data_IF_763819305272
#
_entry.id   IF_763819305272
#
_cell.length_a   1.000
_cell.length_b   1.000
_cell.length_c   1.000
_cell.angle_alpha   90.00
_cell.angle_beta   90.00
_cell.angle_gamma   90.00
#
_symmetry.space_group_name_H-M   'P 1'
#
loop_
_entity.id
_entity.type
_entity.pdbx_description
1 polymer ?
#
# COMPACT_ATOMS: atom_id res chain seq x y z
N UNK A 1 -10.20 -37.33 11.95
CA UNK A 1 -9.44 -37.10 11.14
C UNK A 1 -10.72 -36.89 10.20
N UNK A 2 -11.13 -34.92 10.06
CA UNK A 2 -11.64 -34.68 8.73
C UNK A 2 -11.01 -33.62 8.66
N UNK A 3 -10.84 -33.67 6.81
CA UNK A 3 -9.69 -32.58 6.93
C UNK A 3 -10.29 -30.83 6.62
N UNK A 4 -9.54 -30.42 7.36
CA UNK A 4 -9.85 -28.84 7.47
C UNK A 4 -9.34 -28.44 6.06
N UNK A 5 -10.18 -27.83 5.15
CA UNK A 5 -9.89 -26.80 4.41
C UNK A 5 -9.10 -25.63 5.09
N UNK A 6 -8.08 -25.08 4.22
CA UNK A 6 -7.57 -23.99 4.39
C UNK A 6 -7.05 -23.12 5.81
N UNK A 7 -6.06 -24.65 6.35
CA UNK A 7 -5.06 -23.83 6.91
C UNK A 7 -4.37 -22.45 6.44
N UNK A 8 -3.74 -21.33 7.15
CA UNK A 8 -3.05 -21.00 7.99
C UNK A 8 -3.14 -19.88 8.85
N UNK A 9 -3.11 -20.06 9.90
CA UNK A 9 -2.96 -19.02 11.26
C UNK A 9 -1.60 -18.19 10.40
N UNK A 10 -1.99 -16.75 11.01
CA UNK A 10 -0.84 -15.67 11.54
C UNK A 10 -0.71 -15.83 12.42
N UNK A 11 0.25 -16.21 13.35
CA UNK A 11 0.54 -16.37 14.65
C UNK A 11 1.21 -15.12 15.28
N UNK A 12 1.52 -13.98 14.30
CA UNK A 12 1.74 -12.71 14.67
C UNK A 12 0.57 -11.90 15.50
N UNK A 13 -1.14 -12.10 14.97
CA UNK A 13 -2.11 -11.58 15.07
C UNK A 13 -3.07 -12.14 15.84
N UNK A 14 -3.49 -12.06 17.39
CA UNK A 14 -4.33 -12.75 18.39
C UNK A 14 -5.80 -12.26 17.85
N UNK A 15 -6.00 -11.48 17.03
CA UNK A 15 -7.00 -10.99 16.03
C UNK A 15 -7.72 -12.10 15.59
N UNK A 16 -8.71 -12.98 16.10
CA UNK A 16 -9.70 -13.25 15.33
C UNK A 16 -10.32 -13.05 13.99
N UNK A 17 -9.74 -13.38 12.57
CA UNK A 17 -10.22 -12.84 11.48
C UNK A 17 -11.56 -13.63 11.22
N UNK A 18 -12.19 -12.54 11.12
CA UNK A 18 -14.22 -12.54 10.76
C UNK A 18 -14.26 -12.88 9.63
N UNK A 19 -14.41 -13.78 8.99
CA UNK A 19 -14.88 -13.76 7.42
C UNK A 19 -16.19 -13.26 7.02
N UNK A 20 -15.81 -12.39 6.11
CA UNK A 20 -17.44 -11.41 5.39
C UNK A 20 -17.66 -12.90 4.71
N UNK A 21 -18.73 -13.13 4.63
CA UNK A 21 -19.97 -14.05 4.07
C UNK A 21 -20.76 -13.20 2.53
N UNK A 22 -20.44 -13.75 1.38
CA UNK A 22 -21.32 -13.69 0.23
C UNK A 22 -21.98 -12.50 0.52
N UNK A 23 -21.82 -11.54 0.31
CA UNK A 23 -22.33 -9.74 0.73
C UNK A 23 -22.26 -8.57 -0.19
N UNK A 24 -22.81 -8.10 -1.65
CA UNK A 24 -22.79 -7.35 -2.14
C UNK A 24 -23.60 -6.20 -0.52
N UNK A 25 -22.31 -5.88 -0.09
CA UNK A 25 -22.59 -4.70 0.61
C UNK A 25 -21.72 -3.83 0.62
N UNK A 26 -22.47 -2.51 0.05
CA UNK A 26 -21.53 -1.30 -0.33
C UNK A 26 -20.97 -1.06 1.01
N UNK A 27 -19.79 -1.17 0.74
CA UNK A 27 -18.86 -0.70 1.69
C UNK A 27 -18.31 0.43 1.71
N UNK A 28 -18.62 0.91 2.66
CA UNK A 28 -18.28 2.34 3.34
C UNK A 28 -16.61 2.47 2.93
N UNK A 29 -16.02 4.10 1.85
CA UNK A 29 -14.91 3.95 1.69
C UNK A 29 -14.08 4.14 2.90
N UNK A 30 -13.05 3.41 3.21
CA UNK A 30 -11.86 3.56 4.10
C UNK A 30 -11.82 5.50 4.30
N UNK A 31 -11.63 5.95 5.46
CA UNK A 31 -10.61 7.11 5.79
C UNK A 31 -9.72 6.90 4.63
N UNK A 32 -9.19 8.52 4.14
CA UNK A 32 -8.23 8.11 3.32
C UNK A 32 -6.63 8.07 3.87
N UNK A 33 -6.72 8.51 5.00
CA UNK A 33 -5.82 7.72 5.61
C UNK A 33 -4.84 7.07 5.79
N UNK A 34 -6.13 5.88 6.34
CA UNK A 34 -6.07 4.85 6.71
C UNK A 34 -5.79 3.69 5.36
N UNK A 35 -6.74 4.79 4.29
CA UNK A 35 -6.11 3.45 2.73
C UNK A 35 -5.01 3.50 2.18
N UNK A 36 -4.15 5.26 2.73
CA UNK A 36 -3.07 5.64 1.93
C UNK A 36 -1.67 4.24 3.01
N UNK A 37 -1.93 4.79 4.41
CA UNK A 37 -1.02 3.47 5.20
C UNK A 37 -1.41 2.26 5.15
N UNK A 38 -2.59 2.01 4.60
CA UNK A 38 -2.45 0.24 4.33
C UNK A 38 -2.01 0.22 2.93
N UNK A 39 -2.27 1.02 1.96
CA UNK A 39 -1.76 0.56 0.84
C UNK A 39 0.18 1.00 0.85
N UNK A 40 0.58 1.06 1.43
CA UNK A 40 1.97 1.64 1.57
C UNK A 40 2.40 0.82 2.01
N UNK A 41 1.79 0.27 3.65
CA UNK A 41 3.05 -0.79 4.29
C UNK A 41 3.14 -1.90 3.48
N UNK A 42 2.79 -2.04 2.46
CA UNK A 42 3.20 -2.94 1.68
C UNK A 42 4.51 -2.81 0.51
N UNK A 43 5.14 -3.99 0.45
CA UNK A 43 6.50 -4.02 -0.67
C UNK A 43 5.62 -4.66 -2.59
N UNK A 44 5.60 -3.90 -2.83
CA UNK A 44 5.44 -4.05 -4.69
C UNK A 44 6.35 -4.48 -5.63
N UNK A 45 5.76 -5.70 -6.49
CA UNK A 45 7.00 -6.36 -7.17
C UNK A 45 6.85 -4.98 -8.54
N UNK A 46 7.97 -4.96 -9.10
CA UNK A 46 8.43 -3.91 -10.35
C UNK A 46 8.66 -2.59 -9.48
N UNK A 47 9.47 -2.12 -10.33
CA UNK A 47 10.06 -0.44 -10.13
C UNK A 47 8.20 0.45 -10.55
N UNK A 48 8.52 0.82 -9.46
CA UNK A 48 6.93 2.04 -10.22
C UNK A 48 7.02 3.58 -9.16
N UNK A 49 6.37 4.17 -9.37
CA UNK A 49 6.02 5.57 -8.63
C UNK A 49 4.64 6.32 -8.66
N UNK A 50 4.67 6.87 -8.02
CA UNK A 50 2.94 7.44 -7.98
C UNK A 50 2.79 8.73 -8.40
N UNK A 51 1.80 8.37 -9.48
CA UNK A 51 1.36 9.35 -10.15
C UNK A 51 -0.01 10.28 -9.90
N UNK A 52 -0.77 9.71 -9.20
CA UNK A 52 -2.17 10.20 -8.94
C UNK A 52 -2.66 9.61 -7.30
N UNK A 53 -3.36 10.43 -6.78
CA UNK A 53 -3.96 9.90 -5.41
C UNK A 53 -5.01 8.94 -5.55
N UNK A 54 -5.51 8.56 -4.22
CA UNK A 54 -6.58 7.75 -4.30
C UNK A 54 -8.13 7.87 -4.83
N UNK A 55 -8.76 7.21 -5.36
CA UNK A 55 -9.94 7.70 -5.39
C UNK A 55 -11.24 6.69 -4.85
N UNK A 56 -12.04 7.06 -4.46
CA UNK A 56 -13.12 7.00 -3.56
C UNK A 56 -13.37 5.31 -3.77
N UNK A 57 -13.19 4.53 -5.08
CA UNK A 57 -13.51 3.45 -5.77
C UNK A 57 -12.09 2.84 -5.27
N UNK A 58 -10.80 3.07 -5.29
CA UNK A 58 -9.36 2.92 -4.87
C UNK A 58 -9.90 2.23 -3.33
N UNK A 59 -10.28 3.18 -2.86
CA UNK A 59 -10.49 3.30 -1.14
C UNK A 59 -11.30 2.28 -0.56
N UNK A 60 -12.85 2.32 -1.61
CA UNK A 60 -13.38 0.93 -1.19
C UNK A 60 -12.68 -0.62 -1.51
N UNK A 61 -12.20 -0.58 -2.79
CA UNK A 61 -10.87 -1.70 -2.79
C UNK A 61 -10.32 -1.82 -1.78
N UNK A 62 -9.79 -1.18 -1.28
CA UNK A 62 -8.19 -1.50 -0.06
C UNK A 62 -9.03 -1.84 1.25
N UNK A 63 -10.31 -1.04 1.42
CA UNK A 63 -11.34 -1.84 2.32
C UNK A 63 -11.41 -3.28 2.14
N UNK A 64 -12.12 -3.60 1.14
CA UNK A 64 -11.90 -5.24 0.56
C UNK A 64 -11.18 -5.52 1.32
N UNK A 65 -9.72 -5.29 0.21
CA UNK A 65 -8.71 -6.06 0.96
C UNK A 65 -8.24 -6.91 2.14
N UNK A 66 -8.92 -5.57 3.05
CA UNK A 66 -8.30 -5.74 4.36
C UNK A 66 -9.41 -6.77 5.48
N UNK A 67 -10.82 -7.18 4.24
CA UNK A 67 -11.49 -8.28 4.80
C UNK A 67 -11.26 -9.56 4.08
N UNK A 68 -10.44 -9.70 3.35
CA UNK A 68 -9.78 -10.83 1.96
C UNK A 68 -9.21 -11.70 2.86
N UNK A 69 -10.08 -12.95 2.67
CA UNK A 69 -10.28 -14.56 3.40
C UNK A 69 -8.71 -15.01 3.05
N UNK A 70 -8.13 -14.52 2.20
CA UNK A 70 -6.84 -14.93 2.61
C UNK A 70 -5.13 -14.00 2.17
N UNK A 71 -4.29 -13.65 2.23
CA UNK A 71 -3.29 -13.32 2.19
C UNK A 71 -3.34 -12.86 0.56
N UNK A 72 -3.49 -14.09 -0.27
CA UNK A 72 -3.02 -13.86 -1.92
C UNK A 72 -4.18 -12.99 -2.15
N UNK A 73 -5.72 -12.92 -1.88
CA UNK A 73 -6.55 -12.40 -1.83
C UNK A 73 -6.01 -10.62 -2.01
N UNK A 74 -6.27 -10.72 -0.65
CA UNK A 74 -5.41 -9.19 -0.47
C UNK A 74 -4.25 -8.49 -0.87
N UNK A 75 -3.10 -9.72 -1.23
CA UNK A 75 -2.22 -8.74 -2.15
C UNK A 75 -2.99 -8.50 -3.86
N UNK A 76 -2.99 -9.73 -4.33
CA UNK A 76 -3.93 -9.58 -5.52
C UNK A 76 -4.57 -7.80 -5.66
N UNK A 77 -5.19 -7.97 -4.55
CA UNK A 77 -6.42 -6.73 -4.53
C UNK A 77 -5.44 -5.35 -4.57
N UNK A 78 -4.55 -5.20 -3.70
CA UNK A 78 -3.64 -4.46 -3.34
C UNK A 78 -2.26 -4.00 -4.73
N UNK A 79 -1.81 -4.70 -4.95
CA UNK A 79 -1.17 -4.99 -6.16
C UNK A 79 -1.95 -4.19 -7.31
N UNK A 80 -3.30 -4.86 -7.63
CA UNK A 80 -3.92 -3.58 -8.66
C UNK A 80 -4.09 -2.46 -8.68
N UNK A 81 -4.56 -2.07 -7.04
CA UNK A 81 -5.14 -0.89 -6.76
C UNK A 81 -3.68 -0.06 -7.16
N UNK A 82 -2.01 -0.75 -6.65
CA UNK A 82 -1.14 0.29 -6.72
C UNK A 82 -0.78 0.44 -8.22
N UNK A 83 -0.58 -0.83 -8.92
CA UNK A 83 -0.48 -0.48 -10.47
C UNK A 83 -1.59 0.64 -11.18
N UNK A 84 -3.00 0.26 -10.71
CA UNK A 84 -3.46 1.31 -11.19
C UNK A 84 -3.18 3.18 -10.67
N UNK A 85 -2.39 3.43 -9.63
CA UNK A 85 -2.13 4.57 -9.13
C UNK A 85 -0.61 4.81 -9.82
N UNK A 86 0.16 3.75 -10.25
CA UNK A 86 1.76 4.18 -10.23
C UNK A 86 2.19 4.10 -11.92
N UNK A 87 2.79 4.91 -12.28
CA UNK A 87 3.98 3.99 -13.61
C UNK A 87 5.22 3.70 -13.21
N UNK A 88 5.41 2.24 -13.97
CA UNK A 88 6.94 2.34 -14.12
C UNK A 88 8.14 2.75 -13.98
N UNK A 89 9.03 2.63 -13.47
CA UNK A 89 10.53 3.55 -13.66
C UNK A 89 11.33 2.38 -14.07
N UNK A 90 12.24 2.84 -14.82
CA UNK A 90 13.07 1.92 -15.51
C UNK A 90 14.25 1.97 -14.25
N UNK A 91 14.71 1.03 -13.73
CA UNK A 91 15.92 0.98 -12.45
C UNK A 91 17.07 1.02 -13.31
N UNK A 92 17.86 2.25 -12.18
CA UNK A 92 19.22 2.02 -12.81
C UNK A 92 20.20 0.80 -13.06
N UNK A 93 21.06 0.51 -13.94
CA UNK A 93 21.67 -0.47 -13.20
C UNK A 93 22.55 -0.22 -12.13
N UNK A 94 23.22 -1.16 -11.64
CA UNK A 94 23.75 -1.46 -10.26
C UNK A 94 23.32 -1.07 -9.33
N UNK A 95 21.93 -1.25 -8.71
CA UNK A 95 21.08 -0.91 -7.18
C UNK A 95 21.85 -2.07 -6.29
N UNK A 96 22.97 -1.94 -5.80
CA UNK A 96 23.21 -2.64 -4.91
C UNK A 96 22.86 -1.66 -3.31
N UNK A 97 22.04 -0.51 -3.56
CA UNK A 97 21.48 -0.06 -2.19
C UNK A 97 19.79 0.57 -2.93
N UNK A 98 19.36 0.54 -2.09
CA UNK A 98 17.77 0.96 -2.12
C UNK A 98 17.60 2.93 -2.46
N UNK A 99 17.12 3.11 -4.03
CA UNK A 99 16.83 4.12 -4.23
C UNK A 99 16.07 5.06 -4.07
N UNK A 100 16.23 6.03 -3.54
CA UNK A 100 15.11 6.95 -2.96
C UNK A 100 14.89 7.38 -4.54
N UNK A 101 13.21 7.17 -4.40
CA UNK A 101 12.92 7.68 -6.11
C UNK A 101 11.69 8.95 -5.96
N UNK A 102 11.00 8.81 -4.97
CA UNK A 102 9.47 9.67 -4.35
C UNK A 102 9.29 10.03 -2.79
N UNK A 103 9.05 11.02 -2.65
CA UNK A 103 8.16 10.94 -1.14
C UNK A 103 6.72 11.66 -1.51
N UNK A 104 5.83 10.28 -0.72
CA UNK A 104 4.85 11.11 -0.85
C UNK A 104 4.20 11.26 0.31
N UNK A 105 4.04 13.23 0.40
CA UNK A 105 3.15 13.29 1.61
C UNK A 105 1.70 13.35 1.12
N UNK A 106 0.79 13.08 2.46
CA UNK A 106 0.19 13.29 2.92
C UNK A 106 -0.24 13.71 4.20
N UNK A 107 -1.36 14.71 3.90
CA UNK A 107 -1.23 15.82 5.79
C UNK A 107 0.36 15.82 6.10
N UNK A 108 0.33 15.57 7.35
CA UNK A 108 1.85 15.63 8.39
C UNK A 108 2.45 14.73 8.17
N UNK A 109 2.15 13.08 7.23
CA UNK A 109 2.96 11.90 7.03
C UNK A 109 3.49 12.05 5.75
N UNK A 110 4.64 11.75 5.84
CA UNK A 110 5.56 11.27 4.58
C UNK A 110 5.93 10.11 3.87
N UNK A 111 5.93 9.60 3.05
CA UNK A 111 6.09 8.01 2.95
C UNK A 111 7.31 8.08 2.04
N UNK A 112 8.59 8.04 2.06
CA UNK A 112 9.54 8.07 0.91
C UNK A 112 9.66 6.15 0.39
N UNK A 113 9.97 6.55 -0.62
CA UNK A 113 9.64 5.56 -2.06
C UNK A 113 10.68 4.75 -2.35
N UNK A 114 11.04 4.20 -2.48
CA UNK A 114 12.50 3.35 -2.51
C UNK A 114 12.27 2.30 -3.75
N UNK A 115 12.91 2.34 -4.58
CA UNK A 115 13.41 1.23 -5.42
C UNK A 115 14.82 0.14 -4.84
N UNK A 116 13.87 -1.22 -4.61
CA UNK A 116 14.67 -1.90 -3.70
C UNK A 116 14.75 -3.44 -4.25
N UNK A 117 16.16 -4.06 -4.73
CA UNK A 117 16.10 -4.77 -5.88
C UNK A 117 15.39 -5.52 -6.46
N UNK A 118 14.33 -6.16 -6.91
CA UNK A 118 12.88 -6.68 -8.13
C UNK A 118 11.37 -5.42 -7.25
N UNK A 119 11.72 -4.71 -6.50
CA UNK A 119 10.58 -4.20 -5.64
C UNK A 119 10.53 -2.51 -5.63
N UNK A 120 9.56 -1.96 -5.48
CA UNK A 120 9.64 -0.78 -4.41
C UNK A 120 8.80 -1.02 -3.85
N UNK A 121 9.67 -0.34 -2.54
CA UNK A 121 9.17 -0.33 -0.69
C UNK A 121 8.98 1.08 -0.04
N UNK A 122 7.98 1.26 1.10
CA UNK A 122 8.06 2.41 1.51
C UNK A 122 8.97 2.07 2.92
N UNK A 123 10.12 2.93 3.43
CA UNK A 123 10.90 2.96 3.83
C UNK A 123 10.94 4.51 5.06
N UNK A 124 11.40 4.41 6.52
CA UNK A 124 10.37 3.35 7.10
C UNK A 124 9.20 3.03 7.04
N UNK A 125 8.63 1.72 7.33
CA UNK A 125 7.40 1.29 7.38
C UNK A 125 6.44 2.02 8.46
N UNK A 126 5.55 2.38 7.43
CA UNK A 126 4.53 3.58 8.60
C UNK A 126 4.52 5.00 8.15
N UNK A 127 5.84 4.99 7.65
CA UNK A 127 6.14 6.39 7.23
C UNK A 127 6.49 7.02 8.41
N UNK A 128 7.33 8.31 8.37
CA UNK A 128 7.21 9.90 8.95
C UNK A 128 6.97 10.85 8.79
N UNK A 129 7.09 11.58 10.37
CA UNK A 129 6.48 12.98 10.10
C UNK A 129 7.36 13.55 9.10
N UNK A 130 6.35 14.67 8.00
CA UNK A 130 7.11 15.43 7.35
C UNK A 130 8.05 16.49 8.11
N UNK A 131 7.97 16.59 9.61
CA UNK A 131 9.25 17.51 9.87
C UNK A 131 10.15 16.69 10.11
N UNK A 132 10.69 15.69 9.81
CA UNK A 132 11.41 14.74 9.95
C UNK A 132 11.87 14.24 8.48
N UNK A 133 11.85 15.24 7.76
CA UNK A 133 12.21 15.32 5.97
C UNK A 133 13.66 15.96 6.05
N UNK A 134 14.94 15.86 5.35
CA UNK A 134 15.36 16.73 4.67
C UNK A 134 14.87 17.62 3.58
N UNK A 135 15.34 18.34 3.46
CA UNK A 135 14.49 19.58 2.44
C UNK A 135 14.68 19.55 0.62
N UNK A 136 15.40 18.14 0.01
CA UNK A 136 16.02 18.42 -1.17
C UNK A 136 15.26 17.03 -1.84
N UNK A 137 14.36 16.41 -1.49
CA UNK A 137 13.59 15.76 -1.92
C UNK A 137 12.26 15.62 -3.01
N UNK A 138 12.08 15.28 -4.18
CA UNK A 138 10.73 15.40 -4.69
C UNK A 138 9.53 14.40 -4.41
N UNK A 139 8.93 15.94 -3.48
CA UNK A 139 7.99 15.57 -2.88
C UNK A 139 6.66 15.62 -3.53
N UNK A 140 5.69 14.43 -3.83
CA UNK A 140 4.25 14.30 -4.03
C UNK A 140 3.28 13.95 -3.51
N UNK A 141 2.35 15.21 -3.20
CA UNK A 141 1.40 15.61 -2.22
C UNK A 141 0.04 14.80 -2.76
N UNK A 142 -0.01 14.10 -1.80
CA UNK A 142 -1.40 13.37 -2.30
C UNK A 142 -2.50 13.93 -1.78
N UNK A 143 -2.99 15.01 -0.54
CA UNK A 143 -3.59 15.97 -0.33
C UNK A 143 -3.92 16.76 -1.36
N UNK A 144 -2.88 16.98 -2.20
CA UNK A 144 -3.15 18.20 -3.25
C UNK A 144 -4.20 17.97 -4.18
N UNK A 145 -4.61 16.61 -4.46
CA UNK A 145 -5.08 15.84 -5.56
C UNK A 145 -6.39 15.40 -5.51
N UNK A 146 -7.25 15.88 -4.47
CA UNK A 146 -8.23 15.47 -3.92
C UNK A 146 -9.32 16.39 -3.61
N UNK A 147 -9.52 17.26 -4.64
CA UNK A 147 -10.26 18.41 -5.31
C UNK A 147 -11.73 17.41 -5.82
#
# INVERSE_FOLDING_TARGET
MRIATDGYIDLRDGRRVKTPGLYERTVDPLPEGEAVAFLLSHSFPGHRKMVRGLTLADRERLRMAMWADSVSARMSIVDRVWRSLTEEVLPLPDMDEPQLIQILQYKHWAYPVYLDGPSTRIAPPGGLPVAELSDASPVFRLDAMTA
#
